data_IF_774943821283
#
_entry.id   IF_774943821283
#
_cell.length_a   1.000
_cell.length_b   1.000
_cell.length_c   1.000
_cell.angle_alpha   90.00
_cell.angle_beta   90.00
_cell.angle_gamma   90.00
#
_symmetry.space_group_name_H-M   'P 1'
#
loop_
_entity.id
_entity.type
_entity.pdbx_description
1 polymer ?
#
# COMPACT_ATOMS: atom_id res chain seq x y z
N UNK A 1 -16.56 -10.31 6.56
CA UNK A 1 -15.59 -10.47 5.42
C UNK A 1 -15.36 -12.41 5.18
N UNK A 2 -15.15 -12.79 3.79
CA UNK A 2 -14.66 -13.84 3.69
C UNK A 2 -13.37 -14.36 3.93
N UNK A 3 -13.29 -15.78 4.56
CA UNK A 3 -12.23 -16.13 5.06
C UNK A 3 -11.17 -16.89 3.97
N UNK A 4 -11.63 -17.18 2.43
CA UNK A 4 -10.20 -17.15 1.48
C UNK A 4 -10.76 -16.87 0.25
N UNK A 5 -9.94 -16.51 -0.87
CA UNK A 5 -10.01 -16.02 -2.56
C UNK A 5 -9.55 -17.22 -3.25
N UNK A 6 -10.23 -17.13 -4.04
CA UNK A 6 -10.71 -17.95 -5.34
C UNK A 6 -9.04 -17.56 -5.76
N UNK A 7 -8.91 -18.43 -7.10
CA UNK A 7 -7.69 -18.79 -7.78
C UNK A 7 -7.55 -17.23 -8.59
N UNK A 8 -8.73 -16.96 -9.34
CA UNK A 8 -8.59 -15.67 -10.04
C UNK A 8 -8.20 -14.54 -8.89
N UNK A 9 -9.33 -14.25 -7.98
CA UNK A 9 -9.31 -13.23 -7.24
C UNK A 9 -7.43 -13.19 -6.44
N UNK A 10 -6.64 -14.37 -6.58
CA UNK A 10 -4.89 -14.42 -6.18
C UNK A 10 -4.82 -13.52 -7.17
N UNK A 11 -5.04 -13.69 -8.36
CA UNK A 11 -4.03 -13.39 -10.02
C UNK A 11 -4.53 -11.95 -9.64
N UNK A 12 -5.31 -10.93 -9.34
CA UNK A 12 -5.60 -9.96 -8.68
C UNK A 12 -4.64 -9.37 -7.99
N UNK A 13 -5.04 -9.98 -6.89
CA UNK A 13 -3.52 -9.71 -5.52
C UNK A 13 -2.18 -9.66 -6.19
N UNK A 14 -1.84 -10.41 -6.80
CA UNK A 14 0.04 -10.65 -7.65
C UNK A 14 0.07 -9.65 -8.51
N UNK A 15 -1.03 -9.08 -9.76
CA UNK A 15 -0.84 -8.05 -10.70
C UNK A 15 -1.22 -6.68 -9.78
N UNK A 16 -1.87 -6.44 -8.21
CA UNK A 16 -1.49 -5.46 -7.55
C UNK A 16 0.05 -5.49 -6.73
N UNK A 17 0.27 -6.49 -6.90
CA UNK A 17 1.60 -6.47 -5.96
C UNK A 17 2.50 -6.24 -7.37
N UNK A 18 2.70 -6.87 -8.52
CA UNK A 18 3.48 -6.44 -9.45
C UNK A 18 3.44 -5.06 -9.81
N UNK A 19 2.45 -4.43 -10.35
CA UNK A 19 2.23 -2.91 -10.43
C UNK A 19 2.90 -1.75 -9.70
N UNK A 20 2.28 -2.11 -8.21
CA UNK A 20 2.96 -1.57 -7.44
C UNK A 20 4.86 -1.43 -7.11
N UNK A 21 5.07 -2.43 -7.72
CA UNK A 21 6.87 -2.74 -7.40
C UNK A 21 7.54 -2.13 -8.94
N UNK A 22 6.70 -2.39 -10.21
CA UNK A 22 7.36 -1.84 -11.02
C UNK A 22 7.19 -0.12 -11.05
N UNK A 23 5.97 0.55 -10.62
CA UNK A 23 5.49 1.93 -10.16
C UNK A 23 6.68 2.56 -8.98
N UNK A 24 7.72 1.33 -7.90
CA UNK A 24 8.01 1.85 -6.82
C UNK A 24 9.36 1.56 -7.59
N UNK A 25 9.89 0.73 -8.04
CA UNK A 25 11.21 0.72 -8.22
C UNK A 25 11.53 1.76 -9.72
N UNK A 26 11.02 2.07 -10.50
CA UNK A 26 11.14 3.24 -11.41
C UNK A 26 12.16 3.39 -12.60
N UNK A 27 12.21 2.11 -12.67
CA UNK A 27 12.74 1.49 -13.86
C UNK A 27 12.43 1.79 -14.89
N UNK A 28 11.10 1.19 -15.19
CA UNK A 28 10.47 1.12 -16.50
C UNK A 28 9.38 2.47 -16.82
N UNK A 29 8.87 2.79 -15.16
CA UNK A 29 8.15 4.34 -15.74
C UNK A 29 9.30 5.20 -14.28
N UNK A 30 8.66 6.39 -14.52
CA UNK A 30 9.40 7.45 -13.55
C UNK A 30 8.77 7.10 -11.91
N UNK A 31 9.76 7.01 -10.53
CA UNK A 31 9.39 6.50 -9.80
C UNK A 31 8.42 7.41 -8.90
N UNK A 32 7.49 6.29 -8.44
CA UNK A 32 6.06 6.53 -7.67
C UNK A 32 6.54 6.23 -6.38
N UNK A 33 6.86 7.34 -5.45
CA UNK A 33 6.83 7.22 -4.36
C UNK A 33 5.64 6.64 -3.58
N UNK A 34 6.20 5.49 -2.07
CA UNK A 34 5.72 5.16 -1.24
C UNK A 34 3.73 5.06 -1.25
N UNK A 35 3.28 6.06 -1.11
CA UNK A 35 2.26 6.29 -1.33
C UNK A 35 1.21 6.34 -2.22
N UNK A 36 2.16 6.92 -3.73
CA UNK A 36 2.10 7.27 -5.09
C UNK A 36 1.45 5.97 -5.32
N UNK A 37 2.46 5.11 -5.47
CA UNK A 37 2.41 4.08 -6.26
C UNK A 37 1.26 2.76 -5.89
N UNK A 38 1.17 3.07 -4.49
CA UNK A 38 -0.42 2.35 -4.26
C UNK A 38 -1.68 3.02 -4.65
N UNK A 39 -1.99 4.12 -4.36
CA UNK A 39 -2.53 4.75 -5.50
C UNK A 39 -3.27 4.43 -6.55
N UNK A 40 -1.85 4.82 -7.46
CA UNK A 40 -1.60 4.44 -8.97
C UNK A 40 -1.94 3.44 -9.71
N UNK A 41 -1.59 2.48 -8.55
CA UNK A 41 -1.89 0.72 -8.54
C UNK A 41 -3.98 0.51 -8.79
N UNK A 42 -4.29 1.06 -7.95
CA UNK A 42 -5.69 1.33 -7.74
C UNK A 42 -6.52 2.51 -8.38
N UNK A 43 -5.65 3.02 -9.26
CA UNK A 43 -6.42 3.91 -10.22
C UNK A 43 -6.48 5.77 -9.74
N UNK A 44 -6.63 5.74 -8.46
CA UNK A 44 -6.92 6.71 -7.93
C UNK A 44 -5.92 7.96 -7.59
N UNK A 45 -6.57 9.28 -7.33
CA UNK A 45 -5.78 10.72 -7.77
C UNK A 45 -4.09 10.84 -6.75
N UNK A 46 -3.31 10.67 -7.54
CA UNK A 46 -1.54 10.24 -6.74
C UNK A 46 -1.50 11.55 -5.67
N UNK A 47 -1.94 13.08 -6.13
CA UNK A 47 -1.84 13.94 -5.15
C UNK A 47 -2.15 14.36 -3.92
N UNK A 48 -3.20 13.28 -3.38
CA UNK A 48 -3.51 13.16 -2.09
C UNK A 48 -2.01 12.98 -1.15
N UNK A 49 -1.39 11.64 -1.89
CA UNK A 49 -0.45 10.89 -0.96
C UNK A 49 0.61 11.19 -1.65
N UNK A 50 0.88 12.30 -1.66
CA UNK A 50 2.31 13.00 -1.70
C UNK A 50 2.92 13.70 -0.51
N UNK A 51 1.69 13.39 0.54
CA UNK A 51 2.03 13.71 1.70
C UNK A 51 2.85 12.31 2.61
N UNK A 52 2.44 11.70 1.88
CA UNK A 52 3.41 10.59 2.89
C UNK A 52 4.53 9.90 2.37
N UNK A 53 5.13 10.96 1.71
CA UNK A 53 6.66 10.22 0.82
C UNK A 53 7.90 10.70 2.25
N UNK A 54 8.49 9.37 2.42
CA UNK A 54 9.14 9.70 3.53
C UNK A 54 8.86 10.02 4.83
N UNK A 55 7.94 9.08 4.92
CA UNK A 55 6.98 8.94 6.59
C UNK A 55 6.54 10.42 6.58
N UNK A 56 5.65 11.21 6.03
CA UNK A 56 5.06 12.29 6.46
C UNK A 56 5.91 13.92 5.82
N UNK A 57 7.31 13.14 4.67
CA UNK A 57 7.67 14.50 4.18
C UNK A 57 9.08 14.57 5.57
N UNK A 58 9.18 14.29 6.71
CA UNK A 58 10.47 14.19 7.60
C UNK A 58 10.67 13.10 8.19
N UNK A 59 10.12 12.04 7.68
CA UNK A 59 10.72 10.72 7.91
C UNK A 59 10.15 10.40 9.34
N UNK A 60 9.81 11.12 10.14
CA UNK A 60 9.48 10.90 11.75
C UNK A 60 8.04 10.06 11.83
N UNK A 61 7.10 9.91 10.72
CA UNK A 61 6.09 9.46 10.26
C UNK A 61 6.50 8.03 9.93
N UNK A 62 4.82 7.35 9.76
CA UNK A 62 4.91 5.65 9.77
C UNK A 62 5.13 6.05 8.22
N UNK A 63 5.25 4.42 7.89
CA UNK A 63 5.78 4.10 6.35
C UNK A 63 4.45 4.47 5.37
N UNK A 64 4.92 4.99 4.69
CA UNK A 64 3.78 6.02 3.19
C UNK A 64 3.11 4.50 2.56
N UNK A 65 3.97 3.81 2.70
CA UNK A 65 3.09 2.95 1.97
C UNK A 65 1.98 2.00 3.10
N UNK A 66 2.21 1.74 3.85
CA UNK A 66 1.29 1.12 5.02
C UNK A 66 0.23 2.05 5.19
N UNK A 67 0.37 3.23 5.41
CA UNK A 67 -0.81 4.64 5.83
C UNK A 67 -1.48 4.59 4.56
N UNK A 68 -1.10 4.37 3.61
CA UNK A 68 -1.49 4.85 1.41
C UNK A 68 -2.53 3.54 1.96
N UNK A 69 -2.13 2.35 1.95
CA UNK A 69 -3.13 1.12 2.61
C UNK A 69 -4.58 1.48 2.90
N UNK A 70 -3.85 1.99 4.50
CA UNK A 70 -5.27 2.48 5.30
C UNK A 70 -6.34 3.63 4.62
N UNK A 71 -5.62 4.50 3.87
CA UNK A 71 -6.38 5.56 3.27
C UNK A 71 -6.92 5.27 1.88
N UNK A 72 -6.61 4.08 1.02
CA UNK A 72 -7.31 3.58 -0.01
C UNK A 72 -8.15 2.66 0.51
N UNK A 73 -8.54 2.09 1.63
CA UNK A 73 -9.40 1.51 1.94
C UNK A 73 -10.89 2.43 2.48
N UNK A 74 -10.38 3.68 3.53
CA UNK A 74 -11.40 4.48 3.78
C UNK A 74 -12.03 4.99 2.69
N UNK A 75 -11.15 5.36 1.47
CA UNK A 75 -11.46 6.27 -0.11
C UNK A 75 -12.60 5.46 -0.62
N UNK A 76 -12.69 3.58 -0.39
CA UNK A 76 -13.27 2.86 -1.17
C UNK A 76 -14.10 2.20 -0.63
N UNK A 77 -14.39 1.80 0.93
CA UNK A 77 -15.16 1.32 1.49
C UNK A 77 -15.73 2.40 2.94
N UNK A 78 -15.47 3.84 2.56
CA UNK A 78 -15.67 4.76 3.74
C UNK A 78 -17.72 5.48 3.36
N UNK A 79 -18.14 5.54 4.13
CA UNK A 79 -19.28 6.66 4.13
C UNK A 79 -19.33 7.47 3.37
N UNK A 80 -19.92 7.94 2.04
CA UNK A 80 -20.40 8.97 1.23
C UNK A 80 -20.46 10.38 2.17
N UNK A 81 -21.30 10.07 2.52
CA UNK A 81 -21.78 11.14 3.96
C UNK A 81 -20.35 10.98 5.08
N UNK A 82 -19.86 12.58 4.49
CA UNK A 82 -19.02 13.04 5.76
C UNK A 82 -19.39 13.14 7.35
N UNK A 83 -20.57 13.12 6.96
CA UNK A 83 -21.61 12.92 8.96
C UNK A 83 -21.53 12.03 9.24
N UNK A 84 -21.74 10.54 8.39
CA UNK A 84 -22.05 9.42 8.42
C UNK A 84 -21.08 8.45 9.44
N UNK A 85 -21.85 7.60 9.97
CA UNK A 85 -20.67 6.60 10.93
C UNK A 85 -19.90 5.75 10.23
N UNK A 86 -18.66 5.41 11.03
CA UNK A 86 -17.62 4.56 10.31
C UNK A 86 -18.24 2.93 9.91
N UNK A 87 -18.20 2.75 8.74
CA UNK A 87 -19.44 1.48 8.02
C UNK A 87 -18.53 0.40 8.76
N UNK A 88 -19.60 -0.91 9.30
CA UNK A 88 -19.04 -2.21 9.45
C UNK A 88 -17.79 -2.81 8.72
N UNK A 89 -17.97 -2.19 7.69
CA UNK A 89 -17.14 -3.23 6.22
C UNK A 89 -16.25 -2.60 6.62
N UNK A 90 -15.98 -1.24 6.11
CA UNK A 90 -14.49 -0.64 6.84
C UNK A 90 -14.23 -0.44 7.51
N UNK A 91 -14.63 -1.04 8.98
CA UNK A 91 -14.07 -1.26 10.28
C UNK A 91 -13.52 -2.98 9.87
N UNK A 92 -14.68 -3.78 9.46
CA UNK A 92 -13.73 -5.03 9.40
C UNK A 92 -12.37 -5.01 8.67
N UNK A 93 -12.14 -4.21 6.93
CA UNK A 93 -11.29 -4.15 6.01
C UNK A 93 -9.85 -3.65 7.15
N UNK A 94 -10.30 -2.40 7.92
CA UNK A 94 -9.09 -1.32 8.41
C UNK A 94 -8.74 -2.50 9.62
N UNK A 95 -9.09 -3.92 10.57
CA UNK A 95 -8.77 -4.68 11.34
C UNK A 95 -8.21 -5.44 11.01
N UNK A 96 -8.75 -6.01 9.67
CA UNK A 96 -8.06 -6.82 8.34
C UNK A 96 -6.38 -6.76 8.37
N UNK A 97 -6.45 -5.32 7.75
CA UNK A 97 -5.04 -4.93 6.70
C UNK A 97 -4.47 -4.62 8.44
N UNK A 98 -4.55 -4.13 8.80
CA UNK A 98 -3.76 -3.78 10.17
C UNK A 98 -3.17 -5.27 10.97
N UNK A 99 -4.11 -6.22 10.67
CA UNK A 99 -3.33 -7.48 11.20
C UNK A 99 -2.68 -8.41 9.91
N UNK A 100 -3.00 -8.29 9.17
CA UNK A 100 -1.64 -8.62 8.06
C UNK A 100 -0.71 -8.22 7.61
N UNK A 101 -0.93 -6.35 7.70
CA UNK A 101 0.62 -6.00 7.23
C UNK A 101 1.96 -6.70 8.64
N UNK A 102 0.91 -6.41 9.47
CA UNK A 102 2.21 -6.62 10.96
C UNK A 102 2.68 -8.37 10.93
N UNK A 103 1.56 -9.29 10.37
CA UNK A 103 2.01 -10.48 10.05
C UNK A 103 3.08 -10.92 8.71
N UNK A 104 2.99 -9.80 7.79
CA UNK A 104 3.56 -10.78 6.58
C UNK A 104 4.69 -9.67 6.23
N UNK A 105 4.29 -8.41 6.52
CA UNK A 105 5.82 -7.41 6.16
C UNK A 105 7.05 -7.52 6.48
N UNK A 106 7.76 -7.54 5.78
CA UNK A 106 9.53 -7.75 6.45
C UNK A 106 9.75 -6.51 6.94
N UNK A 107 10.34 -6.22 8.24
CA UNK A 107 10.70 -4.81 8.36
C UNK A 107 12.20 -4.48 8.69
N UNK A 108 12.75 -5.42 8.05
CA UNK A 108 14.21 -5.78 8.60
C UNK A 108 14.88 -5.83 9.83
N UNK A 109 15.88 -5.03 10.28
CA UNK A 109 16.00 -4.77 11.25
C UNK A 109 15.29 -3.74 12.65
N UNK A 110 14.16 -3.45 11.65
CA UNK A 110 13.81 -2.41 12.39
C UNK A 110 12.45 -2.85 13.36
N UNK A 111 12.08 -2.34 14.38
CA UNK A 111 10.93 -2.90 15.78
C UNK A 111 9.65 -2.44 15.13
N UNK A 112 9.42 -1.21 14.51
CA UNK A 112 8.29 -0.63 13.61
C UNK A 112 8.23 0.26 12.64
N UNK A 113 7.28 0.34 11.89
CA UNK A 113 6.99 0.95 10.42
C UNK A 113 7.16 2.63 10.88
N UNK A 114 8.16 3.14 11.47
CA UNK A 114 8.58 4.51 11.09
C UNK A 114 9.69 4.42 10.19
N UNK A 115 9.07 6.13 9.54
CA UNK A 115 10.03 5.68 8.49
C UNK A 115 11.76 5.45 8.54
N UNK A 116 12.40 6.68 9.41
CA UNK A 116 13.46 6.62 9.71
C UNK A 116 14.14 5.66 10.35
N UNK A 117 13.53 4.63 11.30
CA UNK A 117 13.47 3.56 11.55
C UNK A 117 13.82 2.50 11.10
N UNK A 118 12.76 2.52 9.64
CA UNK A 118 12.37 1.04 9.08
C UNK A 118 13.80 1.35 7.90
N UNK A 119 14.07 2.93 7.65
CA UNK A 119 15.57 2.84 7.01
C UNK A 119 17.15 3.11 7.22
N UNK A 120 17.02 3.94 8.95
CA UNK A 120 18.15 3.90 9.78
C UNK A 120 18.92 2.28 9.68
N UNK A 121 18.79 1.15 9.24
CA UNK A 121 19.41 0.37 8.61
C UNK A 121 20.42 0.25 7.47
N UNK A 122 20.08 0.96 6.84
CA UNK A 122 20.64 1.65 5.58
C UNK A 122 21.70 2.51 5.66
N UNK A 123 23.14 2.88 4.75
CA UNK A 123 24.09 3.65 5.38
C UNK A 123 23.26 5.13 4.99
N UNK A 124 22.84 5.06 3.87
CA UNK A 124 22.01 6.40 2.98
C UNK A 124 20.72 6.14 2.71
N UNK A 125 19.52 7.25 2.81
CA UNK A 125 18.50 6.81 2.01
C UNK A 125 18.48 6.37 0.68
N UNK A 126 19.68 7.09 -0.27
CA UNK A 126 19.28 6.83 -1.78
C UNK A 126 19.98 5.96 -2.35
N UNK A 127 20.32 4.59 -1.37
CA UNK A 127 21.44 3.56 -1.44
C UNK A 127 20.12 2.23 -2.61
N UNK A 128 20.44 1.72 -3.17
CA UNK A 128 19.76 0.55 -3.95
C UNK A 128 19.28 -0.26 -3.04
N UNK A 129 19.72 -0.51 -2.07
CA UNK A 129 18.91 -1.36 -1.03
C UNK A 129 18.03 -1.21 -0.18
N UNK A 130 18.30 0.44 -0.06
CA UNK A 130 17.00 0.62 0.88
C UNK A 130 16.00 1.67 0.00
N UNK A 131 16.41 1.62 -1.54
CA UNK A 131 15.09 1.46 -2.62
C UNK A 131 14.59 -0.09 -2.72
N UNK A 132 15.41 -1.13 -2.71
CA UNK A 132 14.85 -2.48 -3.26
C UNK A 132 14.00 -2.52 -1.78
N UNK A 133 14.86 -2.46 -0.69
CA UNK A 133 13.91 -2.90 0.44
C UNK A 133 12.25 -2.08 0.68
N UNK A 134 12.11 -0.80 0.11
CA UNK A 134 10.55 -0.26 0.00
C UNK A 134 10.04 -0.34 -0.60
N UNK A 135 10.41 -0.49 -1.77
CA UNK A 135 9.69 -1.52 -3.49
C UNK A 135 9.34 -2.81 -2.77
N UNK A 136 9.44 -3.63 -2.39
CA UNK A 136 8.99 -4.93 -1.92
C UNK A 136 8.00 -4.66 -0.40
N UNK A 137 8.14 -3.56 0.67
CA UNK A 137 7.41 -2.81 1.15
C UNK A 137 5.93 -2.58 0.51
N UNK A 138 6.51 -1.66 -0.47
CA UNK A 138 5.35 -1.22 -1.41
C UNK A 138 4.45 -2.29 -2.03
N UNK A 139 4.66 -2.88 -2.81
CA UNK A 139 4.64 -4.10 -3.42
C UNK A 139 3.46 -4.80 -2.64
N UNK A 140 4.12 -5.08 -1.36
CA UNK A 140 3.20 -6.22 -0.26
C UNK A 140 2.01 -5.42 0.18
N UNK A 141 2.45 -3.69 0.65
CA UNK A 141 0.89 -3.21 0.85
C UNK A 141 -0.11 -3.48 -0.10
N UNK A 142 0.43 -2.79 -1.12
CA UNK A 142 -0.57 -3.07 -1.92
C UNK A 142 -1.22 -4.48 -2.98
N UNK A 143 -0.33 -5.30 -2.31
CA UNK A 143 -1.26 -6.88 -2.20
C UNK A 143 -2.06 -6.87 -1.30
N UNK A 144 -1.84 -6.41 -0.03
CA UNK A 144 -2.50 -6.78 1.24
C UNK A 144 -4.14 -5.89 0.80
N UNK A 145 -3.74 -4.64 0.56
CA UNK A 145 -5.23 -4.14 -0.10
C UNK A 145 -5.89 -4.51 -0.90
N UNK A 146 -5.59 -5.27 -1.89
CA UNK A 146 -6.16 -6.00 -2.70
C UNK A 146 -6.98 -7.74 -2.14
N UNK A 147 -6.40 -7.94 -1.13
CA UNK A 147 -7.02 -9.19 -0.60
C UNK A 147 -7.59 -8.74 0.14
N UNK A 148 -7.53 -7.12 1.22
CA UNK A 148 -8.67 -7.12 1.83
C UNK A 148 -10.11 -6.70 1.16
N UNK A 149 -9.67 -5.56 -0.33
CA UNK A 149 -10.76 -5.36 -0.50
C UNK A 149 -12.07 -6.80 -0.81
N UNK A 150 -11.04 -7.71 -1.92
CA UNK A 150 -11.61 -8.76 -2.51
C UNK A 150 -12.15 -9.92 -1.62
N UNK A 151 -11.50 -10.32 -0.15
CA UNK A 151 -12.56 -10.54 1.19
C UNK A 151 -13.33 -9.69 1.84
N UNK A 152 -14.06 -8.52 1.20
CA UNK A 152 -14.86 -7.62 1.49
C UNK A 152 -16.05 -7.87 0.17
N UNK A 153 -15.24 -8.33 -0.28
CA UNK A 153 -16.38 -8.87 -1.56
C UNK A 153 -16.42 -7.65 -2.33
N UNK A 154 -15.49 -6.17 -2.26
CA UNK A 154 -15.24 -5.41 -3.13
C UNK A 154 -14.34 -5.75 -4.78
N UNK A 155 -15.18 -5.64 -6.29
CA UNK A 155 -14.49 -5.32 -7.20
C UNK A 155 -13.58 -5.15 -7.49
N UNK A 156 -12.13 -5.45 -7.78
CA UNK A 156 -11.10 -4.52 -7.72
C UNK A 156 -10.38 -5.15 -9.38
N UNK A 157 -10.14 -3.93 -10.22
CA UNK A 157 -10.04 -4.07 -11.61
C UNK A 157 -8.19 -3.31 -11.80
N UNK A 158 -7.36 -3.90 -11.58
CA UNK A 158 -5.89 -3.52 -11.64
C UNK A 158 -5.49 -3.34 -13.52
N UNK A 159 -5.47 -2.42 -13.51
CA UNK A 159 -5.25 -1.44 -15.24
C UNK A 159 -3.96 -1.77 -15.02
N UNK A 160 -3.82 -2.38 -16.80
CA UNK A 160 -1.80 -2.40 -16.81
C UNK A 160 -1.52 -0.80 -16.65
N UNK A 161 -0.02 -0.83 -16.76
CA UNK A 161 1.04 0.06 -16.73
C UNK A 161 0.85 0.79 -17.79
N UNK A 162 0.65 1.91 -17.90
CA UNK A 162 0.96 3.01 -18.49
C UNK A 162 2.08 3.37 -19.15
N UNK A 163 3.00 2.51 -20.00
CA UNK A 163 4.08 3.23 -20.51
C UNK A 163 3.76 4.57 -20.99
N UNK A 164 4.29 5.66 -21.21
CA UNK A 164 4.16 7.15 -21.65
C UNK A 164 5.34 7.11 -22.06
#
# INVERSE_FOLDING_TARGET
>A
MRSELTEDEMQIVDEARRKAYLLYEGKVTPHRSCGICLAETFGLPAAPFQALRRGGITGEGQCGAVIAGELLLGQLLGDHNPTGPVTPQLREAIVHYKRRWKETLDLGNSSDIVCNHLTAQFEDFDTPERRQFCTHLASECAALVAETLLLCDVEVEIKPLRTG
#
